data_IF_701152224510
#
_entry.id   IF_701152224510
#
_cell.length_a   1.000
_cell.length_b   1.000
_cell.length_c   1.000
_cell.angle_alpha   90.00
_cell.angle_beta   90.00
_cell.angle_gamma   90.00
#
_symmetry.space_group_name_H-M   'P 1'
#
loop_
_entity.id
_entity.type
_entity.pdbx_description
1 polymer ?
#
# COMPACT_ATOMS: atom_id res chain seq x y z
N UNK A 1 -1.84 21.46 -5.63
CA UNK A 1 -1.68 20.28 -4.95
C UNK A 1 -0.44 19.62 -4.73
N UNK A 2 0.65 19.14 -5.17
CA UNK A 2 1.47 18.65 -5.38
C UNK A 2 2.67 18.28 -4.08
N UNK A 3 2.64 19.38 -3.31
CA UNK A 3 3.63 19.82 -2.19
C UNK A 3 2.89 18.93 -1.36
N UNK A 4 1.51 19.26 -0.88
CA UNK A 4 0.89 18.94 0.51
C UNK A 4 0.51 17.39 0.37
N UNK A 5 0.95 16.57 -0.75
CA UNK A 5 0.82 14.91 -1.44
C UNK A 5 2.04 14.50 -0.82
N UNK A 6 3.34 14.86 -1.32
CA UNK A 6 4.51 14.64 -1.37
C UNK A 6 4.78 14.42 0.37
N UNK A 7 4.43 15.17 1.87
CA UNK A 7 4.13 15.31 2.85
C UNK A 7 3.47 14.12 3.17
N UNK A 8 2.13 14.20 2.96
CA UNK A 8 1.44 13.45 3.31
C UNK A 8 1.94 12.05 3.15
N UNK A 9 2.20 11.39 1.95
CA UNK A 9 3.36 10.27 1.90
C UNK A 9 4.42 9.98 2.86
N UNK A 10 4.99 10.94 2.84
CA UNK A 10 5.95 11.23 3.79
C UNK A 10 6.00 10.58 5.27
N UNK A 11 4.65 11.47 5.38
CA UNK A 11 3.86 11.03 7.40
C UNK A 11 3.67 10.27 7.64
N UNK A 12 2.73 9.47 6.57
CA UNK A 12 2.40 7.60 6.43
C UNK A 12 3.22 7.08 6.88
N UNK A 13 4.33 6.57 5.75
CA UNK A 13 5.43 6.17 5.83
C UNK A 13 6.17 6.07 7.12
N UNK A 14 6.85 7.74 7.24
CA UNK A 14 7.49 7.51 8.54
C UNK A 14 7.31 6.93 9.86
N UNK A 15 5.94 7.17 10.47
CA UNK A 15 4.94 6.82 11.86
C UNK A 15 5.62 5.31 12.07
N UNK A 16 5.62 4.48 10.22
CA UNK A 16 5.04 3.10 10.90
C UNK A 16 6.28 2.49 10.33
N UNK A 17 7.33 3.19 10.20
CA UNK A 17 8.85 2.18 9.78
C UNK A 17 8.45 1.67 8.10
N UNK A 18 7.74 2.21 7.75
CA UNK A 18 7.53 1.45 6.39
C UNK A 18 7.86 2.99 5.16
N UNK A 19 9.07 2.59 4.51
CA UNK A 19 10.06 3.55 3.32
C UNK A 19 8.77 3.79 2.27
N UNK A 20 9.04 4.52 1.20
CA UNK A 20 8.40 4.64 0.05
C UNK A 20 8.87 3.39 -0.89
N UNK A 21 10.33 2.93 -0.66
CA UNK A 21 10.68 2.06 -1.52
C UNK A 21 10.35 0.62 -1.06
N UNK A 22 10.15 0.18 0.44
CA UNK A 22 9.09 -0.82 0.88
C UNK A 22 7.64 -1.02 0.07
N UNK A 23 7.03 0.35 -0.31
CA UNK A 23 5.78 0.23 -0.38
C UNK A 23 6.04 0.02 -2.04
N UNK A 24 6.92 0.82 -2.86
CA UNK A 24 7.01 0.37 -4.21
C UNK A 24 7.61 -1.27 -4.36
N UNK A 25 8.24 -1.49 -3.78
CA UNK A 25 8.65 -3.17 -4.08
C UNK A 25 7.24 -3.79 -3.88
N UNK A 26 6.12 -3.60 -2.76
CA UNK A 26 5.08 -4.24 -2.83
C UNK A 26 4.08 -4.16 -3.76
N UNK A 27 4.09 -2.77 -4.52
CA UNK A 27 3.59 -2.74 -5.51
C UNK A 27 4.06 -3.56 -7.23
N UNK A 28 4.94 -3.78 -6.85
CA UNK A 28 5.90 -4.45 -7.80
C UNK A 28 5.91 -5.62 -7.82
N UNK A 29 5.41 -6.74 -6.83
CA UNK A 29 5.60 -7.98 -6.27
C UNK A 29 4.72 -8.44 -7.30
N UNK A 30 5.15 -9.47 -8.34
CA UNK A 30 4.42 -10.02 -8.94
C UNK A 30 3.75 -11.18 -8.37
N UNK A 31 3.82 -11.34 -6.94
CA UNK A 31 2.66 -12.45 -5.83
C UNK A 31 1.79 -11.66 -5.73
N UNK A 32 1.92 -10.39 -5.67
CA UNK A 32 0.77 -9.55 -5.12
C UNK A 32 -0.70 -10.18 -5.19
N UNK A 33 -1.42 -9.74 -4.07
CA UNK A 33 -2.68 -9.77 -4.14
C UNK A 33 -3.34 -8.59 -4.10
N UNK A 34 -4.05 -8.35 -5.02
CA UNK A 34 -5.22 -7.09 -5.23
C UNK A 34 -6.73 -7.50 -4.91
N UNK A 35 -6.70 -6.51 -4.41
CA UNK A 35 -8.71 -6.47 -4.30
C UNK A 35 -9.01 -4.69 -4.53
N UNK A 36 -10.22 -5.00 -5.11
CA UNK A 36 -11.03 -3.49 -5.31
C UNK A 36 -12.24 -3.43 -4.25
N UNK A 37 -12.09 -2.45 -3.98
CA UNK A 37 -13.72 -2.07 -3.37
C UNK A 37 -14.11 -1.14 -3.27
N UNK A 38 -15.17 -0.67 -3.80
CA UNK A 38 -15.86 1.05 -3.78
C UNK A 38 -16.82 1.38 -2.34
N UNK A 39 -16.23 2.02 -1.93
CA UNK A 39 -16.90 2.77 -0.78
C UNK A 39 -16.94 4.06 -0.81
N UNK A 40 -18.49 4.98 -0.45
CA UNK A 40 -19.01 6.24 -0.61
C UNK A 40 -18.81 5.98 -2.27
N UNK A 41 -18.30 5.74 -3.15
CA UNK A 41 -18.45 6.60 -4.17
C UNK A 41 -16.72 6.30 -4.79
N UNK A 42 -16.03 5.90 -3.53
CA UNK A 42 -14.76 6.14 -3.81
C UNK A 42 -13.84 4.30 -4.22
N UNK A 43 -13.23 3.90 -5.24
CA UNK A 43 -12.80 3.29 -5.45
C UNK A 43 -11.51 3.24 -4.43
N UNK A 44 -11.18 2.01 -3.82
CA UNK A 44 -10.20 1.81 -2.92
C UNK A 44 -9.21 0.52 -3.44
N UNK A 45 -8.55 0.90 -3.62
CA UNK A 45 -7.15 -0.79 -4.45
C UNK A 45 -6.43 -0.86 -3.02
N UNK A 46 -6.52 -2.43 -2.68
CA UNK A 46 -5.89 -2.92 -1.38
C UNK A 46 -5.35 -3.95 -2.52
N UNK A 47 -4.05 -3.67 -1.87
CA UNK A 47 -2.70 -5.20 -2.27
C UNK A 47 -1.97 -5.53 -0.89
N UNK A 48 -1.49 -6.26 -0.90
CA UNK A 48 -0.99 -7.40 -0.03
C UNK A 48 0.45 -8.31 -0.76
N UNK A 49 1.38 -7.63 -0.68
CA UNK A 49 2.70 -7.97 -1.39
C UNK A 49 3.84 -7.88 -0.18
N UNK A 50 4.84 -8.57 -0.62
CA UNK A 50 6.63 -8.58 0.02
C UNK A 50 7.35 -7.91 -0.73
N UNK A 51 7.97 -7.47 0.60
CA UNK A 51 9.50 -6.58 -0.05
C UNK A 51 10.43 -7.39 -0.29
N UNK A 52 11.26 -7.35 -0.70
CA UNK A 52 12.69 -7.77 -1.07
C UNK A 52 13.35 -8.64 0.61
N UNK A 53 13.38 -7.96 1.50
CA UNK A 53 13.41 -8.56 2.66
C UNK A 53 12.72 -9.06 4.02
N UNK A 54 11.30 -10.01 2.64
CA UNK A 54 10.35 -10.79 3.47
C UNK A 54 9.39 -9.97 4.28
N UNK A 55 9.57 -8.60 4.51
CA UNK A 55 8.58 -8.16 5.39
C UNK A 55 6.91 -7.97 4.58
N UNK A 56 5.68 -8.81 4.71
CA UNK A 56 4.84 -8.57 3.77
C UNK A 56 3.64 -7.21 4.21
N UNK A 57 3.35 -6.20 3.42
CA UNK A 57 2.46 -5.24 3.59
C UNK A 57 1.49 -5.38 3.36
N UNK A 58 0.36 -4.30 3.63
CA UNK A 58 -0.99 -4.29 3.30
C UNK A 58 -0.90 -2.74 3.08
N UNK A 59 -1.13 -2.33 1.86
CA UNK A 59 -1.36 -0.87 1.71
C UNK A 59 -2.52 -0.47 0.60
N UNK A 60 -3.02 0.46 1.36
CA UNK A 60 -4.39 0.90 0.41
C UNK A 60 -4.38 1.91 -0.83
N UNK A 61 -4.68 2.33 -1.39
CA UNK A 61 -5.06 3.38 -2.74
C UNK A 61 -6.10 3.58 -3.18
N UNK A 62 -6.09 5.02 -3.48
CA UNK A 62 -7.42 5.80 -4.60
C UNK A 62 -6.87 5.77 -5.92
N UNK A 63 -6.97 5.96 -6.52
CA UNK A 63 -7.20 6.50 -8.17
C UNK A 63 -7.48 8.05 -7.68
N UNK A 64 -6.79 8.99 -8.28
CA UNK A 64 -6.79 10.55 -8.61
C UNK A 64 -6.25 11.27 -9.52
N UNK A 65 -7.19 11.74 -10.34
CA UNK A 65 -6.60 12.51 -11.53
C UNK A 65 -4.45 12.70 -11.41
N UNK A 66 -4.46 12.91 -10.55
CA UNK A 66 -2.80 13.45 -10.33
C UNK A 66 -2.03 11.87 -10.26
N UNK A 67 -2.94 10.26 -10.42
CA UNK A 67 -1.87 9.90 -9.70
C UNK A 67 -2.40 8.62 -9.24
N UNK A 68 -2.07 7.55 -8.75
CA UNK A 68 -2.46 6.69 -7.60
C UNK A 68 -1.82 7.65 -6.05
N UNK A 69 -2.61 7.22 -5.20
CA UNK A 69 -3.05 8.20 -3.71
C UNK A 69 -2.72 7.31 -2.62
N UNK A 70 -1.76 6.65 -1.58
CA UNK A 70 -1.98 5.62 -0.69
C UNK A 70 -2.74 6.50 0.37
N UNK A 71 -3.77 5.94 0.76
CA UNK A 71 -4.39 6.14 1.69
C UNK A 71 -3.98 5.52 3.01
N UNK A 72 -3.43 4.62 3.11
CA UNK A 72 -2.89 3.60 3.92
C UNK A 72 -1.57 2.40 3.81
N UNK A 73 -1.08 2.55 4.45
CA UNK A 73 0.13 1.11 4.80
C UNK A 73 0.61 1.07 6.15
N UNK A 74 0.58 -0.55 6.35
CA UNK A 74 1.21 -1.05 7.50
C UNK A 74 1.33 -2.59 7.26
N UNK A 75 2.36 -3.42 8.00
CA UNK A 75 2.78 -4.33 7.53
C UNK A 75 1.53 -5.47 8.04
N UNK A 76 1.24 -6.62 7.04
CA UNK A 76 0.18 -7.59 6.96
C UNK A 76 -0.01 -8.01 8.33
N UNK A 77 -0.99 -8.26 8.63
CA UNK A 77 -1.46 -9.48 10.01
C UNK A 77 -1.48 -10.56 9.42
N UNK A 78 -1.23 -11.38 10.41
CA UNK A 78 -1.15 -12.86 10.45
C UNK A 78 -1.92 -13.52 9.36
N UNK A 79 -2.76 -12.98 9.22
CA UNK A 79 -4.21 -13.40 8.23
C UNK A 79 -3.41 -13.44 6.69
N UNK A 80 -3.60 -12.37 6.36
CA UNK A 80 -3.16 -11.57 5.18
C UNK A 80 -1.57 -12.39 4.78
N UNK A 81 -0.83 -12.35 5.60
CA UNK A 81 0.61 -12.76 5.54
C UNK A 81 0.27 -14.33 4.72
N UNK A 82 -0.25 -15.55 5.56
CA UNK A 82 -0.71 -16.45 5.08
C UNK A 82 -1.06 -16.60 4.21
N UNK A 83 -2.39 -15.84 3.77
CA UNK A 83 -2.83 -15.61 2.32
C UNK A 83 -1.58 -15.38 1.19
N UNK A 84 -1.09 -14.53 1.28
CA UNK A 84 -0.32 -14.37 0.45
C UNK A 84 1.40 -15.09 0.13
N UNK A 85 1.49 -16.04 1.38
CA UNK A 85 2.31 -17.21 1.22
C UNK A 85 1.60 -18.84 0.79
N UNK A 86 0.73 -18.47 0.82
CA UNK A 86 -0.43 -20.01 0.26
C UNK A 86 -0.52 -20.20 -1.43
#
# INVERSE_FOLDING_TARGET
>A
MRLALRIVLRRIYAQRGIRRDDVNEVLNDPRRIETTEVRKGTEHHAVTGSTRNGRVLFIIWVDHPDGRFPVHARRAGRKLAKEYFR
#
